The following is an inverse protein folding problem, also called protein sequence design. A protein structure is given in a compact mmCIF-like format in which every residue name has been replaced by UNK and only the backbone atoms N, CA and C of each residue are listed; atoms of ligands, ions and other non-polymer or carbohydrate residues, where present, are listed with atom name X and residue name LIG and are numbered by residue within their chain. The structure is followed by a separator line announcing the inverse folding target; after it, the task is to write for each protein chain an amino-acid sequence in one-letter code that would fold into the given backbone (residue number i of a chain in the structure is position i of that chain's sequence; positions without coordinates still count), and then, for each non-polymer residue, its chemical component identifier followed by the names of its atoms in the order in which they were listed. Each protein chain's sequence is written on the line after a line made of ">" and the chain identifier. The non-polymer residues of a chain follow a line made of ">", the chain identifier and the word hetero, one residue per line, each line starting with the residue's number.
data_IF_480695161874
#
_entry.id   IF_480695161874
#
_cell.length_a   1.000
_cell.length_b   1.000
_cell.length_c   1.000
_cell.angle_alpha   90.00
_cell.angle_beta   90.00
_cell.angle_gamma   90.00
#
_symmetry.space_group_name_H-M   'P 1'
#
loop_
_entity.id
_entity.type
_entity.pdbx_description
1 polymer ?
#
# COMPACT_ATOMS: atom_id res chain seq x y z
N UNK A 1 5.72 25.33 18.69
CA UNK A 1 7.06 24.83 17.83
C UNK A 1 6.71 23.14 18.42
N UNK A 2 6.32 22.61 17.12
CA UNK A 2 6.16 21.07 17.15
C UNK A 2 7.83 20.69 17.16
N UNK A 3 8.35 19.87 18.37
CA UNK A 3 9.42 19.17 18.46
C UNK A 3 9.12 17.66 18.15
N UNK A 4 9.60 18.00 16.56
CA UNK A 4 9.88 16.42 16.15
C UNK A 4 10.77 15.65 16.43
N UNK A 5 10.60 14.17 17.55
CA UNK A 5 11.76 13.57 18.12
C UNK A 5 12.31 12.65 17.03
N UNK A 6 13.76 13.05 17.26
CA UNK A 6 15.03 12.06 16.42
C UNK A 6 14.43 10.70 16.32
N UNK A 7 13.60 10.21 17.28
CA UNK A 7 13.36 8.69 17.46
C UNK A 7 12.18 8.33 16.18
N UNK A 8 11.60 9.60 16.00
CA UNK A 8 10.16 9.25 14.79
C UNK A 8 11.50 9.70 13.18
N UNK A 9 12.05 10.72 13.34
CA UNK A 9 12.86 10.72 12.03
C UNK A 9 13.87 9.67 11.45
N UNK A 10 14.14 9.00 12.50
CA UNK A 10 14.68 7.84 12.73
C UNK A 10 14.10 6.34 11.57
N UNK A 11 12.67 6.34 12.45
CA UNK A 11 11.71 5.51 12.36
C UNK A 11 11.11 5.28 11.01
N UNK A 12 11.00 6.59 10.66
CA UNK A 12 10.83 6.94 9.31
C UNK A 12 11.56 7.02 8.06
N UNK A 13 13.22 6.81 8.15
CA UNK A 13 14.00 6.67 7.12
C UNK A 13 14.39 5.08 7.04
N UNK A 14 14.56 4.67 8.17
CA UNK A 14 13.89 2.75 7.70
C UNK A 14 12.75 2.36 7.03
N UNK A 15 11.19 2.99 7.59
CA UNK A 15 10.62 2.77 6.63
C UNK A 15 10.68 2.64 5.51
N UNK A 16 11.02 3.60 4.92
CA UNK A 16 11.48 4.71 3.82
C UNK A 16 12.66 3.66 2.90
N UNK A 17 13.46 3.28 3.55
CA UNK A 17 14.94 2.22 3.08
C UNK A 17 13.82 0.78 2.70
N UNK A 18 12.99 0.29 3.85
CA UNK A 18 12.00 -1.34 3.29
C UNK A 18 11.55 -1.30 2.35
N UNK A 19 10.81 -0.18 2.52
CA UNK A 19 9.86 0.14 0.87
C UNK A 19 10.43 0.19 -0.25
N UNK A 20 11.57 0.74 -0.53
CA UNK A 20 12.29 1.03 -1.63
C UNK A 20 13.27 0.07 -1.89
N UNK A 21 12.97 -1.00 -0.84
CA UNK A 21 14.01 -2.24 -0.92
C UNK A 21 12.62 -2.83 -1.53
N UNK A 22 11.89 -3.01 -1.30
CA UNK A 22 10.51 -4.17 -1.56
C UNK A 22 10.23 -4.03 -2.97
N UNK A 23 9.82 -2.22 -3.35
CA UNK A 23 9.88 -1.97 -4.59
C UNK A 23 10.72 -2.55 -5.65
N UNK A 24 12.03 -2.47 -5.54
CA UNK A 24 13.02 -3.00 -6.15
C UNK A 24 12.98 -4.59 -6.34
N UNK A 25 12.53 -5.12 -5.68
CA UNK A 25 11.60 -7.16 -5.46
C UNK A 25 11.37 -6.66 -6.74
N UNK A 26 9.97 -6.21 -6.77
CA UNK A 26 8.59 -6.30 -7.54
C UNK A 26 8.75 -5.97 -8.61
N UNK A 27 10.14 -4.72 -8.89
CA UNK A 27 10.89 -4.65 -10.24
C UNK A 27 11.03 -5.63 -11.09
N UNK A 28 12.31 -6.38 -10.09
CA UNK A 28 12.90 -7.08 -10.35
C UNK A 28 11.87 -8.74 -10.83
N UNK A 29 11.20 -8.70 -10.14
CA UNK A 29 10.48 -9.98 -10.41
C UNK A 29 9.30 -9.86 -11.76
N UNK A 30 8.96 -8.60 -12.09
CA UNK A 30 8.31 -8.15 -13.18
C UNK A 30 9.27 -8.67 -14.60
N UNK A 31 10.32 -8.44 -14.47
CA UNK A 31 11.48 -7.62 -15.18
C UNK A 31 11.84 -9.25 -15.06
N UNK A 32 11.97 -10.18 -15.07
CA UNK A 32 12.53 -11.90 -14.68
C UNK A 32 11.32 -12.75 -15.19
N UNK A 33 9.88 -12.34 -14.49
CA UNK A 33 8.66 -12.79 -14.85
C UNK A 33 8.17 -12.83 -16.75
N UNK A 34 8.55 -11.37 -17.42
CA UNK A 34 8.32 -10.97 -18.55
C UNK A 34 9.54 -11.59 -18.95
N UNK A 35 10.52 -11.78 -18.88
CA UNK A 35 11.75 -11.79 -19.69
C UNK A 35 11.30 -13.95 -19.98
N UNK A 36 11.20 -14.66 -18.84
CA UNK A 36 10.90 -15.59 -18.93
C UNK A 36 9.87 -16.06 -19.87
N UNK A 37 8.25 -15.14 -20.34
CA UNK A 37 7.53 -15.30 -20.78
C UNK A 37 8.02 -14.87 -22.47
N UNK A 38 8.53 -14.08 -22.69
CA UNK A 38 9.11 -13.73 -24.11
C UNK A 38 10.05 -15.16 -24.27
N UNK A 39 11.26 -15.41 -23.74
CA UNK A 39 12.25 -16.29 -24.17
C UNK A 39 11.81 -17.68 -24.48
N UNK A 40 11.10 -18.05 -23.37
CA UNK A 40 10.05 -19.30 -23.66
C UNK A 40 9.18 -19.75 -24.67
N UNK A 41 8.61 -18.04 -25.26
CA UNK A 41 7.68 -18.00 -26.67
C UNK A 41 8.96 -18.26 -27.92
N UNK A 42 9.57 -17.53 -28.15
CA UNK A 42 10.51 -17.02 -28.95
C UNK A 42 10.71 -18.81 -29.13
N UNK A 43 11.66 -19.13 -27.96
CA UNK A 43 12.12 -20.66 -28.69
C UNK A 43 11.59 -21.62 -29.03
N UNK A 44 9.74 -21.47 -28.45
CA UNK A 44 8.82 -22.09 -28.95
C UNK A 44 8.56 -22.21 -30.38
N UNK A 45 8.64 -21.27 -30.77
CA UNK A 45 8.40 -20.98 -32.42
C UNK A 45 9.83 -21.17 -33.32
N UNK A 46 10.60 -20.82 -32.35
CA UNK A 46 12.00 -21.22 -33.03
C UNK A 46 11.96 -22.67 -33.61
N UNK A 47 11.82 -23.38 -32.66
CA UNK A 47 11.34 -24.91 -32.67
C UNK A 47 10.31 -25.62 -33.50
N UNK A 48 9.21 -24.57 -33.69
CA UNK A 48 8.28 -24.84 -34.74
C UNK A 48 8.02 -24.56 -35.95
N UNK A 49 9.42 -23.85 -36.19
CA UNK A 49 9.55 -23.20 -37.86
C UNK A 49 10.00 -24.85 -38.76
N UNK A 50 9.15 -24.68 -39.66
CA UNK A 50 9.58 -26.10 -40.17
C UNK A 50 10.33 -25.49 -41.58
N UNK A 51 11.78 -26.13 -41.25
CA UNK A 51 12.89 -25.92 -42.90
C UNK A 51 12.72 -27.15 -43.73
N UNK A 52 12.19 -26.59 -44.73
CA UNK A 52 11.73 -27.37 -46.25
C UNK A 52 12.96 -28.56 -46.48
N UNK A 53 14.13 -28.44 -46.37
CA UNK A 53 15.39 -28.64 -46.50
C UNK A 53 15.71 -29.82 -45.71
N UNK A 54 15.18 -30.27 -44.29
CA UNK A 54 15.10 -31.18 -43.58
C UNK A 54 14.63 -32.23 -43.46
N UNK A 55 13.28 -31.77 -43.88
CA UNK A 55 11.86 -32.68 -44.10
C UNK A 55 12.69 -33.80 -45.14
N UNK A 56 13.46 -33.51 -46.10
CA UNK A 56 13.72 -33.82 -47.73
C UNK A 56 14.80 -35.60 -47.51
N UNK A 57 15.71 -35.51 -46.30
CA UNK A 57 17.04 -36.57 -45.82
C UNK A 57 16.89 -36.71 -44.59
N UNK A 58 16.35 -38.01 -43.92
CA UNK A 58 17.44 -38.67 -42.75
C UNK A 58 16.60 -39.41 -42.43
N UNK A 59 17.50 -40.62 -41.84
CA UNK A 59 17.23 -41.66 -40.73
C UNK A 59 15.39 -41.45 -40.40
N UNK A 60 14.59 -42.84 -40.28
CA UNK A 60 13.18 -42.87 -39.88
C UNK A 60 13.54 -43.20 -38.05
N UNK A 61 14.39 -43.65 -37.76
CA UNK A 61 14.54 -44.01 -36.69
C UNK A 61 15.11 -43.03 -35.59
N UNK A 62 15.74 -42.02 -36.22
CA UNK A 62 16.33 -41.01 -35.04
C UNK A 62 14.92 -39.88 -35.01
N UNK A 63 14.59 -39.73 -36.20
CA UNK A 63 13.20 -38.87 -36.60
C UNK A 63 12.07 -39.30 -35.07
N UNK A 64 11.81 -40.07 -34.09
CA UNK A 64 11.14 -40.73 -33.28
C UNK A 64 11.57 -39.83 -31.40
N UNK A 65 12.98 -40.12 -31.59
CA UNK A 65 13.63 -39.63 -30.31
C UNK A 65 13.77 -38.68 -30.56
N UNK A 66 14.13 -37.56 -31.50
CA UNK A 66 14.03 -35.84 -31.63
C UNK A 66 12.96 -35.39 -31.80
N UNK A 67 11.70 -36.25 -32.01
CA UNK A 67 10.40 -35.57 -32.07
C UNK A 67 10.02 -35.23 -30.34
N UNK A 68 9.97 -36.71 -30.16
CA UNK A 68 9.41 -36.90 -28.56
C UNK A 68 10.72 -35.92 -27.24
N UNK A 69 11.61 -35.80 -27.65
CA UNK A 69 12.31 -34.48 -27.22
C UNK A 69 12.01 -33.46 -27.42
N UNK A 70 11.58 -32.83 -28.39
CA UNK A 70 11.48 -31.67 -29.20
C UNK A 70 9.67 -31.23 -28.88
N UNK A 71 8.88 -32.35 -28.67
CA UNK A 71 7.45 -32.35 -27.93
C UNK A 71 7.83 -32.20 -26.72
N UNK A 72 8.32 -32.94 -25.84
CA UNK A 72 8.65 -32.81 -24.34
C UNK A 72 9.27 -31.06 -23.78
N UNK A 73 10.50 -30.71 -24.82
CA UNK A 73 11.19 -29.28 -24.14
C UNK A 73 10.28 -28.13 -25.19
N UNK A 74 9.00 -28.44 -25.75
CA UNK A 74 7.91 -27.58 -25.85
C UNK A 74 7.27 -27.38 -25.02
N UNK A 75 6.62 -28.34 -24.43
CA UNK A 75 5.75 -28.66 -23.50
C UNK A 75 6.23 -28.32 -21.77
N UNK A 76 7.64 -28.52 -21.68
CA UNK A 76 8.25 -27.33 -20.25
C UNK A 76 8.18 -26.48 -20.48
N UNK A 77 8.63 -25.47 -21.94
CA UNK A 77 8.51 -24.23 -22.26
C UNK A 77 7.60 -23.67 -21.71
N UNK A 78 6.37 -24.32 -22.77
CA UNK A 78 4.36 -23.99 -22.09
C UNK A 78 4.48 -23.66 -20.58
N UNK A 79 4.58 -24.98 -20.25
CA UNK A 79 4.26 -24.58 -18.62
C UNK A 79 5.62 -23.99 -17.80
N UNK A 80 6.55 -23.34 -18.12
CA UNK A 80 7.35 -22.56 -17.80
C UNK A 80 6.68 -20.67 -17.53
N UNK A 81 6.03 -20.93 -18.68
CA UNK A 81 5.12 -19.97 -19.34
C UNK A 81 3.95 -19.31 -18.20
N UNK A 82 3.28 -20.31 -18.22
CA UNK A 82 1.93 -20.54 -17.65
C UNK A 82 2.65 -20.10 -16.16
N UNK A 83 3.39 -21.23 -15.10
CA UNK A 83 4.20 -20.52 -14.19
C UNK A 83 4.46 -19.17 -13.60
N UNK A 84 5.42 -18.22 -15.12
CA UNK A 84 5.69 -17.17 -14.77
C UNK A 84 4.43 -16.36 -14.84
N UNK A 85 3.79 -16.56 -15.52
CA UNK A 85 2.33 -15.86 -15.67
C UNK A 85 1.20 -15.90 -14.45
N UNK A 86 1.64 -17.22 -13.65
CA UNK A 86 0.78 -17.08 -12.22
C UNK A 86 1.88 -16.71 -11.11
N UNK A 87 2.83 -15.99 -11.36
CA UNK A 87 4.24 -15.39 -10.49
C UNK A 87 3.79 -13.47 -10.87
N UNK A 88 3.32 -13.04 -11.84
CA UNK A 88 3.16 -12.13 -11.91
C UNK A 88 1.52 -11.58 -11.80
N UNK A 89 0.78 -12.63 -11.53
CA UNK A 89 -0.59 -12.53 -10.97
C UNK A 89 -0.58 -12.57 -9.34
N UNK A 90 0.13 -13.30 -8.78
CA UNK A 90 0.86 -13.25 -7.14
C UNK A 90 1.13 -11.74 -7.17
N UNK A 91 2.01 -11.55 -8.34
CA UNK A 91 2.96 -9.92 -8.12
C UNK A 91 1.81 -8.56 -7.88
N UNK A 92 0.68 -9.25 -8.72
CA UNK A 92 -0.52 -8.13 -8.48
C UNK A 92 -1.18 -7.96 -6.98
N UNK A 93 -1.11 -8.92 -6.63
CA UNK A 93 -1.77 -9.39 -5.68
C UNK A 93 -0.43 -8.47 -4.34
N UNK A 94 0.56 -8.88 -4.37
CA UNK A 94 1.45 -8.43 -3.61
C UNK A 94 2.10 -7.14 -3.12
N UNK A 95 1.23 -5.94 -4.46
CA UNK A 95 1.14 -4.48 -5.40
C UNK A 95 0.44 -3.80 -4.20
N UNK A 96 -0.93 -4.34 -4.39
CA UNK A 96 -2.60 -3.90 -3.83
C UNK A 96 -2.33 -4.30 -2.50
N UNK A 97 -1.77 -5.25 -1.76
CA UNK A 97 -1.75 -5.38 -0.41
C UNK A 97 -0.41 -4.56 -0.29
N UNK A 98 0.92 -3.91 -0.85
CA UNK A 98 2.08 -2.97 -0.99
C UNK A 98 0.85 -1.94 -0.43
N UNK A 99 0.03 -1.44 -1.32
CA UNK A 99 -0.59 -0.12 -1.67
C UNK A 99 -1.63 0.03 -0.24
N UNK A 100 -2.23 -1.00 -0.08
CA UNK A 100 -3.25 -0.74 0.94
C UNK A 100 -2.87 -0.68 2.59
N UNK A 101 -1.86 -1.76 2.40
CA UNK A 101 -1.14 -1.52 3.91
C UNK A 101 0.20 -0.71 4.25
N UNK A 102 0.73 -0.42 3.56
CA UNK A 102 1.41 0.67 3.39
C UNK A 102 1.29 2.07 3.20
N UNK A 103 0.23 2.52 2.54
CA UNK A 103 -0.42 3.60 2.84
C UNK A 103 -0.92 4.27 4.03
N UNK A 104 -0.35 3.60 5.64
CA UNK A 104 -0.95 3.93 7.02
C UNK A 104 -0.20 5.38 6.76
N UNK A 105 1.02 6.16 6.31
CA UNK A 105 1.59 7.23 6.71
C UNK A 105 0.38 8.15 5.97
N UNK A 106 -0.15 7.88 4.94
CA UNK A 106 -1.24 8.89 4.43
C UNK A 106 -2.40 8.80 5.73
N UNK A 107 -3.00 7.65 5.93
CA UNK A 107 -4.04 7.49 6.86
C UNK A 107 -4.07 8.02 8.18
N UNK A 108 -3.00 7.92 8.86
CA UNK A 108 -1.88 8.43 10.12
C UNK A 108 -2.08 9.28 9.76
N UNK A 109 -1.76 10.48 8.85
CA UNK A 109 -1.75 11.74 8.52
C UNK A 109 -3.21 12.81 8.68
N UNK A 110 -3.95 11.91 8.06
CA UNK A 110 -5.04 12.17 7.70
C UNK A 110 -6.02 12.22 9.33
N UNK A 111 -5.75 10.59 9.94
CA UNK A 111 -6.67 11.02 10.95
C UNK A 111 -6.04 11.74 12.32
N UNK A 112 -4.75 12.23 12.09
CA UNK A 112 -3.86 13.06 13.26
C UNK A 112 -4.18 14.59 12.69
N UNK A 113 -4.49 15.01 11.34
CA UNK A 113 -5.22 16.07 10.99
C UNK A 113 -6.48 16.02 11.65
N UNK A 114 -7.59 15.45 11.57
CA UNK A 114 -8.74 14.97 12.02
C UNK A 114 -8.67 14.92 13.36
N UNK A 115 -7.73 14.34 14.16
CA UNK A 115 -7.89 14.62 16.04
C UNK A 115 -7.17 15.73 15.92
N UNK A 116 -6.39 16.64 15.54
CA UNK A 116 -6.10 17.88 15.70
C UNK A 116 -7.00 19.27 15.53
N UNK A 117 -7.91 18.58 14.92
CA UNK A 117 -9.31 19.63 14.39
C UNK A 117 -10.49 19.45 14.76
N UNK A 118 -11.06 18.19 15.64
CA UNK A 118 -11.81 18.00 16.98
C UNK A 118 -11.33 18.33 18.11
N UNK A 119 -9.84 18.84 18.37
CA UNK A 119 -9.21 18.87 19.64
C UNK A 119 -9.39 20.77 20.13
N UNK A 120 -9.05 21.19 18.39
CA UNK A 120 -9.44 22.40 18.40
C UNK A 120 -10.74 23.19 19.25
N UNK A 121 -11.64 22.51 18.40
CA UNK A 121 -13.10 22.67 18.06
C UNK A 121 -13.97 22.33 19.92
N UNK A 122 -13.29 21.23 20.74
CA UNK A 122 -13.63 20.85 21.94
C UNK A 122 -13.37 22.11 22.50
N UNK A 123 -11.89 23.21 22.41
CA UNK A 123 -11.24 23.55 22.97
C UNK A 123 -12.28 24.91 22.87
N UNK A 124 -12.77 25.23 21.97
CA UNK A 124 -13.46 26.89 21.69
C UNK A 124 -14.85 26.03 22.62
N UNK A 125 -15.46 25.15 22.69
CA UNK A 125 -16.65 24.64 23.01
C UNK A 125 -16.35 24.86 24.97
N UNK A 126 -14.97 24.59 25.05
CA UNK A 126 -14.37 24.45 26.67
C UNK A 126 -14.60 25.81 26.88
N UNK A 127 -14.06 26.92 26.35
CA UNK A 127 -14.11 28.28 26.36
C UNK A 127 -15.04 28.82 26.69
N UNK A 128 -15.87 28.89 25.71
CA UNK A 128 -17.22 29.08 25.26
C UNK A 128 -18.37 28.56 26.41
N UNK A 129 -18.51 27.55 27.16
CA UNK A 129 -19.10 26.84 28.27
C UNK A 129 -17.72 27.68 29.45
N UNK A 130 -16.94 27.71 29.69
CA UNK A 130 -16.04 28.68 31.25
C UNK A 130 -17.24 29.89 30.80
N UNK A 131 -17.05 30.62 29.84
CA UNK A 131 -17.65 32.21 29.34
C UNK A 131 -19.25 32.21 30.37
N UNK A 132 -19.86 31.26 29.60
CA UNK A 132 -21.06 31.07 30.35
C UNK A 132 -21.26 31.09 31.70
N UNK A 133 -20.42 29.71 32.15
CA UNK A 133 -20.57 29.89 33.57
C UNK A 133 -20.11 31.26 34.72
N UNK A 134 -19.14 31.91 33.86
CA UNK A 134 -18.88 32.95 34.68
C UNK A 134 -20.07 33.88 34.51
N UNK A 135 -20.72 34.43 33.57
CA UNK A 135 -21.76 35.48 32.92
C UNK A 135 -22.73 34.93 34.06
N UNK A 136 -22.73 33.75 34.20
CA UNK A 136 -24.39 33.14 35.09
C UNK A 136 -23.54 33.58 36.72
N UNK A 137 -22.64 33.14 36.98
CA UNK A 137 -22.25 33.26 38.27
C UNK A 137 -22.27 35.30 38.95
N UNK A 138 -21.95 35.70 37.57
CA UNK A 138 -21.95 36.92 38.28
C UNK A 138 -23.49 37.59 38.20
N UNK A 139 -24.46 37.24 37.29
CA UNK A 139 -25.70 37.40 37.38
C UNK A 139 -26.36 36.72 38.65
N UNK A 140 -25.85 35.66 38.99
CA UNK A 140 -26.47 35.25 40.37
C UNK A 140 -25.91 36.56 41.70
N UNK A 141 -24.66 36.75 41.56
CA UNK A 141 -23.97 37.78 42.60
C UNK A 141 -24.73 38.98 42.75
N UNK A 142 -25.32 39.48 41.50
CA UNK A 142 -25.82 41.07 41.37
C UNK A 142 -27.18 40.44 41.30
N UNK A 143 -27.54 39.65 41.56
CA UNK A 143 -29.19 39.11 41.92
C UNK A 143 -29.11 39.11 43.38
N UNK A 144 -28.02 38.52 44.14
CA UNK A 144 -27.84 38.62 45.99
C UNK A 144 -27.50 39.67 46.34
N UNK A 145 -26.84 40.64 45.48
CA UNK A 145 -26.36 42.15 45.98
C UNK A 145 -28.12 43.10 45.98
N UNK A 146 -28.94 42.76 44.75
CA UNK A 146 -29.59 43.87 44.55
C UNK A 146 -31.10 43.05 45.60
N UNK A 147 -31.03 41.87 46.29
CA UNK A 147 -32.03 41.16 47.05
C UNK A 147 -31.59 42.27 48.45
N UNK A 148 -30.36 41.96 49.18
CA UNK A 148 -29.65 42.29 49.83
C UNK A 148 -30.04 44.26 50.31
N UNK A 149 -30.09 44.49 48.91
CA UNK A 149 -29.45 45.85 49.13
C UNK A 149 -31.76 46.61 49.10
N UNK A 150 -32.34 46.11 48.54
CA UNK A 150 -33.77 46.60 48.45
C UNK A 150 -34.72 45.63 49.31
N UNK A 151 -34.59 44.63 49.21
CA UNK A 151 -35.15 43.58 49.92
C UNK A 151 -34.91 43.61 51.52
N UNK A 152 -33.90 44.40 52.15
CA UNK A 152 -33.51 43.93 53.67
C UNK A 152 -34.18 42.65 54.13
N UNK A 153 -33.30 41.49 53.33
CA UNK A 153 -33.26 40.15 53.39
C UNK A 153 -32.16 39.55 54.70
N UNK A 154 -31.92 40.83 56.42
CA UNK A 154 -30.81 39.93 56.79
C UNK A 154 -31.24 38.81 57.80
N UNK A 155 -30.56 37.97 57.42
CA UNK A 155 -30.84 36.56 58.44
C UNK A 155 -29.17 36.77 58.85
#
# INVERSE_FOLDING_TARGET
>A
MAQTSAATVRKSGKNVATKALIVQQYKRRLKDNIRSLNDNFVNIISVAKINVDDAAHKNPSGRMSDFYTMKNETAVRAALMVRAADELFKLTHDLKEFLILHDFNFLSCAVQKAEDRAEKVLDDYILRCDALRLDTSSLVTDIDRELIDHFSVRH
#
